data_IF_911219535049
#
_entry.id   IF_911219535049
#
_cell.length_a   1.000
_cell.length_b   1.000
_cell.length_c   1.000
_cell.angle_alpha   90.00
_cell.angle_beta   90.00
_cell.angle_gamma   90.00
#
_symmetry.space_group_name_H-M   'P 1'
#
loop_
_entity.id
_entity.type
_entity.pdbx_description
1 polymer ?
#
# COMPACT_ATOMS: atom_id res chain seq x y z
N UNK A 1 35.53 15.41 18.02
CA UNK A 1 35.11 16.09 17.41
C UNK A 1 33.38 16.37 17.63
N UNK A 2 33.36 17.51 17.69
CA UNK A 2 31.83 17.93 17.98
C UNK A 2 31.23 18.25 16.84
N UNK A 3 29.54 18.06 17.06
CA UNK A 3 28.62 18.20 15.86
C UNK A 3 28.63 19.74 15.76
N UNK A 4 28.94 20.09 14.32
CA UNK A 4 29.31 21.63 13.88
C UNK A 4 27.57 22.19 13.26
N UNK A 5 26.70 21.21 14.07
CA UNK A 5 24.94 21.16 13.34
C UNK A 5 24.34 21.40 14.66
N UNK A 6 24.84 21.55 16.10
CA UNK A 6 24.20 21.21 17.17
C UNK A 6 23.37 22.55 17.43
N UNK A 7 22.76 22.49 17.96
CA UNK A 7 22.32 23.93 18.65
C UNK A 7 21.31 23.74 19.75
N UNK A 8 21.70 24.19 20.77
CA UNK A 8 21.34 24.33 21.83
C UNK A 8 20.67 25.47 22.20
N UNK A 9 19.22 25.79 22.45
CA UNK A 9 18.32 26.97 22.87
C UNK A 9 17.63 26.43 24.67
N UNK A 10 18.21 27.63 25.83
CA UNK A 10 17.63 27.57 26.38
C UNK A 10 16.87 28.43 26.92
N UNK A 11 15.20 27.99 26.95
CA UNK A 11 14.07 29.37 27.75
C UNK A 11 13.70 29.14 28.97
N UNK A 12 13.63 30.19 29.30
CA UNK A 12 13.05 29.86 31.23
C UNK A 12 11.96 30.95 30.69
N UNK A 13 10.84 30.11 31.40
CA UNK A 13 9.51 30.03 30.97
C UNK A 13 8.66 30.32 32.71
N UNK A 14 8.19 31.17 32.97
CA UNK A 14 7.29 31.88 33.92
C UNK A 14 5.61 32.03 33.78
N UNK A 15 5.45 30.70 34.40
CA UNK A 15 3.66 31.14 34.43
C UNK A 15 3.13 31.27 35.70
N UNK A 16 2.59 32.77 35.74
CA UNK A 16 1.86 33.29 36.93
C UNK A 16 1.31 32.92 37.29
N UNK A 17 -0.39 32.51 36.68
CA UNK A 17 -1.22 31.89 37.06
C UNK A 17 -1.56 30.50 37.28
N UNK A 18 0.18 29.57 37.28
CA UNK A 18 0.29 28.50 38.13
C UNK A 18 1.20 28.35 39.21
N UNK A 19 1.77 29.48 39.27
CA UNK A 19 3.29 30.40 40.02
C UNK A 19 4.66 29.10 40.05
N UNK A 20 4.56 29.03 38.85
CA UNK A 20 5.79 27.96 38.21
C UNK A 20 6.78 28.52 37.07
N UNK A 21 8.08 28.07 37.56
CA UNK A 21 8.88 29.01 36.54
C UNK A 21 9.87 27.75 36.76
N UNK A 22 10.35 27.62 35.17
CA UNK A 22 11.36 26.68 34.93
C UNK A 22 12.30 27.10 33.61
N UNK A 23 13.88 26.64 33.57
CA UNK A 23 14.73 26.70 32.42
C UNK A 23 14.33 25.03 31.47
N UNK A 24 14.11 25.21 29.88
CA UNK A 24 13.71 24.56 29.33
C UNK A 24 14.66 24.04 28.62
N UNK A 25 15.60 23.08 28.10
CA UNK A 25 17.09 23.17 27.26
C UNK A 25 16.50 22.50 25.88
N UNK A 26 16.30 23.09 24.89
CA UNK A 26 15.71 22.44 23.66
C UNK A 26 17.29 21.81 22.65
N UNK A 27 17.33 20.72 22.44
CA UNK A 27 19.02 20.48 21.74
C UNK A 27 18.06 19.96 20.54
N UNK A 28 18.38 20.62 19.70
CA UNK A 28 18.49 20.21 18.09
C UNK A 28 19.72 19.90 17.35
N UNK A 29 19.32 18.85 17.06
CA UNK A 29 20.94 17.85 16.27
C UNK A 29 20.68 17.83 14.50
N UNK A 30 21.23 18.60 13.66
CA UNK A 30 21.36 18.54 12.76
C UNK A 30 21.20 17.25 11.66
N UNK A 31 20.50 16.59 10.99
CA UNK A 31 20.75 15.21 9.97
C UNK A 31 21.69 14.77 9.91
N UNK A 32 22.84 15.34 9.96
CA UNK A 32 23.97 14.97 9.53
C UNK A 32 25.01 14.37 10.45
N UNK A 33 24.74 15.19 11.84
CA UNK A 33 25.69 15.08 12.76
C UNK A 33 25.76 13.34 13.50
N UNK A 34 26.54 12.80 13.02
CA UNK A 34 26.68 11.05 13.21
C UNK A 34 27.61 11.58 14.49
N UNK A 35 27.22 11.11 15.53
CA UNK A 35 27.72 10.42 16.86
C UNK A 35 28.58 9.91 16.35
N UNK A 36 29.84 10.21 16.68
CA UNK A 36 31.53 9.44 16.62
C UNK A 36 31.34 8.24 17.14
N UNK A 37 30.56 7.88 18.75
CA UNK A 37 30.02 6.67 19.50
C UNK A 37 29.83 5.72 19.67
N UNK A 38 28.76 5.31 18.26
CA UNK A 38 27.73 4.28 18.61
C UNK A 38 26.92 3.93 17.62
N UNK A 39 26.90 4.73 16.44
CA UNK A 39 26.08 4.30 15.27
C UNK A 39 26.63 2.76 14.12
N UNK A 40 26.44 1.69 15.08
CA UNK A 40 26.29 0.37 14.46
C UNK A 40 25.61 0.09 13.14
N UNK A 41 24.97 0.63 13.13
CA UNK A 41 24.04 0.51 12.20
C UNK A 41 23.80 1.03 10.62
N UNK A 42 24.79 2.23 10.88
CA UNK A 42 24.56 3.28 9.63
C UNK A 42 23.95 4.33 9.59
N UNK A 43 23.51 5.87 9.45
CA UNK A 43 22.95 6.55 9.79
C UNK A 43 21.70 6.73 9.17
N UNK A 44 20.61 7.59 8.84
CA UNK A 44 19.09 7.49 8.45
C UNK A 44 18.99 7.11 7.28
N UNK A 45 19.97 7.32 6.40
CA UNK A 45 19.49 6.63 5.14
C UNK A 45 20.10 5.53 4.63
N UNK A 46 20.86 4.65 5.69
CA UNK A 46 20.49 3.08 5.79
C UNK A 46 19.86 2.37 6.81
N UNK A 47 19.31 3.28 7.46
CA UNK A 47 17.77 2.50 8.19
C UNK A 47 16.72 2.77 7.16
N UNK A 48 16.60 3.64 6.08
CA UNK A 48 15.58 3.86 4.90
C UNK A 48 15.41 2.85 4.39
N UNK A 49 17.15 2.87 3.74
CA UNK A 49 17.11 1.47 3.06
C UNK A 49 17.04 -0.15 3.66
N UNK A 50 17.45 0.04 4.60
CA UNK A 50 16.78 -1.40 5.41
C UNK A 50 15.08 -1.63 5.54
N UNK A 51 14.39 -0.30 5.73
CA UNK A 51 13.22 -0.05 6.08
C UNK A 51 12.25 -0.34 4.33
N UNK A 52 13.03 0.21 3.44
CA UNK A 52 12.94 -0.27 2.18
C UNK A 52 12.74 -1.52 1.63
N UNK A 53 14.17 -2.11 1.75
CA UNK A 53 14.07 -3.33 1.32
C UNK A 53 13.20 -4.13 2.25
N UNK A 54 13.17 -4.11 3.92
CA UNK A 54 12.47 -4.39 4.83
C UNK A 54 10.85 -4.59 4.74
N UNK A 55 10.25 -3.80 3.31
CA UNK A 55 9.36 -3.22 2.81
C UNK A 55 8.74 -4.01 1.33
N UNK A 56 9.54 -5.06 1.42
CA UNK A 56 9.85 -6.31 -0.12
C UNK A 56 9.20 -7.68 1.01
N UNK A 57 8.99 -7.62 2.35
CA UNK A 57 8.05 -8.88 3.23
C UNK A 57 6.90 -8.96 2.93
N UNK A 58 6.68 -10.04 3.18
CA UNK A 58 4.96 -10.28 2.42
C UNK A 58 4.12 -9.59 3.99
N UNK A 59 3.72 -8.60 3.47
CA UNK A 59 2.52 -8.14 4.93
C UNK A 59 2.58 -6.74 4.84
N UNK A 60 3.36 -5.54 4.25
CA UNK A 60 3.79 -4.30 4.00
C UNK A 60 3.61 -3.74 2.54
N UNK A 61 2.94 -4.09 1.82
CA UNK A 61 2.85 -4.02 0.59
C UNK A 61 1.59 -3.07 0.23
N UNK A 62 2.29 -2.03 -0.63
CA UNK A 62 1.69 -0.41 -0.86
C UNK A 62 0.42 -0.69 -0.94
N UNK A 63 -0.54 -0.33 0.05
CA UNK A 63 -2.18 -0.51 -0.09
C UNK A 63 -2.34 -0.33 -1.83
N UNK A 64 -1.76 0.54 -2.13
CA UNK A 64 -1.83 1.27 -3.94
C UNK A 64 -1.75 0.48 -4.77
N UNK A 65 -0.40 -0.45 -4.41
CA UNK A 65 -0.27 -1.46 -5.42
C UNK A 65 -0.66 -2.47 -5.63
N UNK A 66 -1.30 -3.24 -4.37
CA UNK A 66 -2.46 -4.22 -3.94
C UNK A 66 -3.58 -3.96 -4.61
N UNK A 67 -3.87 -3.01 -4.58
CA UNK A 67 -5.46 -1.98 -5.53
C UNK A 67 -5.56 -1.60 -6.80
N UNK A 68 -4.54 -2.03 -6.96
CA UNK A 68 -3.97 -1.55 -8.49
C UNK A 68 -3.67 -3.15 -9.36
N UNK A 69 -3.23 -3.67 -8.85
CA UNK A 69 -3.14 -5.22 -9.00
C UNK A 69 -4.36 -5.79 -9.06
N UNK A 70 -5.65 -5.61 -8.20
CA UNK A 70 -6.88 -5.80 -8.15
C UNK A 70 -7.75 -5.53 -9.06
N UNK A 71 -7.73 -4.20 -9.06
CA UNK A 71 -8.53 -3.14 -10.29
C UNK A 71 -7.94 -3.98 -11.49
N UNK A 72 -7.09 -3.92 -11.90
CA UNK A 72 -6.72 -4.66 -13.25
C UNK A 72 -6.71 -6.40 -13.38
N UNK A 73 -6.58 -7.27 -12.35
CA UNK A 73 -7.77 -8.18 -12.20
C UNK A 73 -8.86 -8.32 -12.90
N UNK A 74 -9.67 -7.24 -11.89
CA UNK A 74 -11.21 -6.81 -12.78
C UNK A 74 -11.21 -6.79 -14.27
N UNK A 75 -10.78 -5.92 -14.48
CA UNK A 75 -10.57 -5.72 -15.44
C UNK A 75 -10.46 -6.63 -17.00
N UNK A 76 -9.50 -7.47 -16.47
CA UNK A 76 -9.10 -8.30 -17.30
C UNK A 76 -10.27 -9.70 -17.28
N UNK A 77 -10.87 -9.71 -16.22
CA UNK A 77 -12.07 -10.72 -15.90
C UNK A 77 -13.27 -9.84 -16.46
N UNK A 78 -13.32 -8.71 -16.55
CA UNK A 78 -14.56 -8.93 -17.60
C UNK A 78 -14.27 -8.63 -19.14
N UNK A 79 -13.28 -8.39 -19.62
CA UNK A 79 -12.27 -8.73 -21.20
C UNK A 79 -12.81 -9.87 -21.22
N UNK A 80 -12.47 -11.13 -20.71
CA UNK A 80 -12.78 -12.67 -20.67
C UNK A 80 -13.99 -12.64 -21.32
N UNK A 81 -14.83 -11.92 -20.18
CA UNK A 81 -16.06 -12.73 -20.18
C UNK A 81 -17.39 -11.88 -21.04
N UNK A 82 -16.92 -11.02 -22.02
CA UNK A 82 -17.34 -10.04 -22.67
C UNK A 82 -16.79 -11.14 -23.93
N UNK A 83 -15.64 -11.38 -23.74
CA UNK A 83 -14.88 -12.03 -25.29
C UNK A 83 -15.53 -13.91 -25.01
N UNK A 84 -15.85 -14.69 -23.61
CA UNK A 84 -16.38 -15.66 -24.08
C UNK A 84 -17.92 -15.21 -24.52
N UNK A 85 -18.95 -14.41 -24.05
CA UNK A 85 -20.14 -13.72 -24.55
C UNK A 85 -20.28 -13.74 -26.35
N UNK A 86 -19.36 -13.00 -26.76
CA UNK A 86 -19.50 -13.08 -28.26
C UNK A 86 -18.95 -14.11 -29.02
N UNK A 87 -18.20 -15.29 -28.38
CA UNK A 87 -17.73 -15.88 -29.00
C UNK A 87 -18.69 -17.45 -28.63
N UNK A 88 -19.71 -17.37 -27.65
CA UNK A 88 -20.98 -18.05 -27.67
C UNK A 88 -22.23 -17.15 -28.77
N UNK A 89 -22.31 -16.02 -28.76
CA UNK A 89 -23.05 -15.76 -29.80
C UNK A 89 -22.70 -16.01 -31.61
N UNK A 90 -21.20 -16.03 -31.43
CA UNK A 90 -21.06 -16.71 -32.94
C UNK A 90 -21.55 -18.29 -33.01
N UNK A 91 -20.73 -19.10 -31.74
CA UNK A 91 -21.24 -20.39 -31.92
C UNK A 91 -22.39 -20.74 -32.49
N UNK A 92 -23.66 -20.13 -31.49
CA UNK A 92 -25.20 -19.82 -31.82
C UNK A 92 -25.23 -19.48 -33.43
N UNK A 93 -24.63 -18.64 -33.84
CA UNK A 93 -24.68 -17.87 -35.06
C UNK A 93 -24.23 -19.48 -36.10
N UNK A 94 -23.46 -20.05 -35.74
CA UNK A 94 -22.63 -21.43 -36.82
C UNK A 94 -23.40 -22.86 -36.46
N UNK A 95 -24.80 -22.75 -35.22
CA UNK A 95 -24.89 -23.66 -34.83
C UNK A 95 -24.34 -24.77 -34.10
N UNK A 96 -23.62 -24.64 -33.91
CA UNK A 96 -21.95 -25.38 -33.05
C UNK A 96 -22.88 -25.70 -31.69
N UNK A 97 -23.03 -26.96 -31.79
CA UNK A 97 -23.43 -27.09 -30.43
C UNK A 97 -22.58 -27.44 -29.17
N UNK A 98 -21.20 -28.03 -30.03
CA UNK A 98 -20.13 -28.22 -29.40
C UNK A 98 -19.55 -27.18 -29.23
N UNK A 99 -19.32 -26.70 -29.72
CA UNK A 99 -18.43 -25.19 -28.78
C UNK A 99 -18.85 -24.19 -27.81
N UNK A 100 -20.68 -24.57 -27.81
CA UNK A 100 -21.07 -23.63 -26.43
C UNK A 100 -21.53 -24.94 -25.40
N UNK A 101 -21.49 -25.66 -25.69
CA UNK A 101 -21.60 -26.49 -24.35
C UNK A 101 -20.13 -26.51 -23.40
N UNK A 102 -19.14 -26.56 -24.56
CA UNK A 102 -17.62 -26.31 -23.80
C UNK A 102 -17.35 -24.54 -23.03
N UNK A 103 -17.52 -23.61 -23.95
CA UNK A 103 -18.30 -22.38 -23.72
C UNK A 103 -18.57 -21.75 -22.42
N UNK A 104 -20.20 -22.69 -21.90
CA UNK A 104 -20.97 -22.11 -20.79
C UNK A 104 -20.47 -22.48 -19.04
N UNK A 105 -19.89 -24.11 -19.32
CA UNK A 105 -19.18 -23.75 -18.36
C UNK A 105 -17.51 -23.06 -17.74
N UNK A 106 -17.60 -22.37 -18.90
CA UNK A 106 -16.64 -21.54 -18.68
C UNK A 106 -16.89 -20.13 -18.31
N UNK A 107 -17.95 -19.60 -18.54
CA UNK A 107 -18.55 -18.51 -19.10
C UNK A 107 -19.13 -18.27 -17.41
N UNK A 108 -19.90 -19.49 -16.97
CA UNK A 108 -20.68 -19.63 -15.53
C UNK A 108 -19.09 -19.53 -14.09
N UNK A 109 -18.35 -20.21 -14.33
CA UNK A 109 -16.69 -19.72 -14.01
C UNK A 109 -16.62 -18.38 -13.57
N UNK A 110 -16.70 -17.63 -14.73
CA UNK A 110 -15.50 -16.96 -14.76
C UNK A 110 -17.14 -15.48 -14.25
N UNK A 111 -17.78 -15.61 -14.68
CA UNK A 111 -18.87 -14.76 -13.99
C UNK A 111 -19.30 -14.88 -12.43
N UNK A 112 -18.89 -15.99 -11.98
CA UNK A 112 -19.02 -16.44 -10.72
C UNK A 112 -17.69 -15.28 -9.39
N UNK A 113 -16.16 -15.41 -10.43
CA UNK A 113 -15.49 -14.71 -9.88
C UNK A 113 -15.82 -13.34 -10.12
N UNK A 114 -15.93 -13.21 -11.49
CA UNK A 114 -16.90 -11.61 -11.44
C UNK A 114 -17.64 -11.30 -10.29
N UNK A 115 -18.50 -11.75 -10.13
CA UNK A 115 -19.41 -11.13 -9.36
C UNK A 115 -18.53 -11.55 -7.66
N UNK A 116 -17.86 -11.91 -7.54
CA UNK A 116 -17.22 -12.54 -5.50
C UNK A 116 -16.36 -11.19 -5.60
N UNK A 117 -15.25 -10.75 -7.05
CA UNK A 117 -14.65 -9.87 -7.17
C UNK A 117 -15.24 -7.94 -6.80
N UNK A 118 -16.50 -8.43 -7.15
CA UNK A 118 -17.21 -7.12 -7.23
C UNK A 118 -18.08 -6.97 -5.89
N UNK A 119 -18.63 -8.01 -5.15
CA UNK A 119 -19.05 -8.03 -4.11
C UNK A 119 -18.12 -7.76 -2.92
N UNK A 120 -17.28 -8.55 -3.01
CA UNK A 120 -15.89 -8.34 -2.17
C UNK A 120 -14.95 -6.94 -2.17
N UNK A 121 -15.33 -6.04 -2.92
CA UNK A 121 -15.39 -5.09 -3.00
C UNK A 121 -15.99 -3.74 -2.27
N UNK A 122 -16.92 -4.38 -2.79
CA UNK A 122 -18.24 -3.41 -1.75
C UNK A 122 -17.92 -3.84 -0.58
N UNK A 123 -18.21 -4.92 0.67
CA UNK A 123 -17.68 -5.11 1.89
C UNK A 123 -16.60 -4.05 2.41
N UNK A 124 -15.61 -4.34 1.68
CA UNK A 124 -14.10 -3.43 2.18
C UNK A 124 -14.54 -1.96 2.11
N UNK A 125 -15.73 -1.44 1.31
CA UNK A 125 -16.09 -0.20 1.66
C UNK A 125 -17.04 0.58 2.75
N UNK A 126 -17.28 -0.77 4.10
CA UNK A 126 -18.17 -0.01 4.55
C UNK A 126 -17.42 -0.03 6.10
N UNK A 127 -16.00 -0.42 5.97
CA UNK A 127 -14.85 -0.12 7.07
C UNK A 127 -13.94 0.62 6.99
N UNK A 128 -14.26 1.68 6.26
CA UNK A 128 -13.10 3.31 6.40
C UNK A 128 -14.06 4.44 6.26
#
# INVERSE_FOLDING_TARGET
>A
MAPTNLHLQRMWAQNESLRRSGFYDIMTVGVFSAHPHGYKNGGLVNMLQKAKSSRRTPGGGDKAWASETAVEGIKRLRHEVTTLLRSMLMAFRQEDLSLLKTLLPQLQEKCYIYGAAFYGLRDRKCFS
#
